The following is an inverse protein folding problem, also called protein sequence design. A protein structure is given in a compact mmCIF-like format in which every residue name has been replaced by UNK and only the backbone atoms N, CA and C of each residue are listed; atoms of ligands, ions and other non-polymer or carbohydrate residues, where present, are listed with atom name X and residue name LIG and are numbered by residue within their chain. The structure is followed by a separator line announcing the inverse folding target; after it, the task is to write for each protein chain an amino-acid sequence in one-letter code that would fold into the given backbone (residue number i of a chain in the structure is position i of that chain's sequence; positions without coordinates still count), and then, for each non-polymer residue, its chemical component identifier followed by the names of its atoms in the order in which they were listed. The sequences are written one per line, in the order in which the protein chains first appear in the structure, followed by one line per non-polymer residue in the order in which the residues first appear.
data_IF_342440753491
#
_entry.id   IF_342440753491
#
_cell.length_a   1.000
_cell.length_b   1.000
_cell.length_c   1.000
_cell.angle_alpha   90.00
_cell.angle_beta   90.00
_cell.angle_gamma   90.00
#
_symmetry.space_group_name_H-M   'P 1'
#
loop_
_entity.id
_entity.type
_entity.pdbx_description
1 polymer ?
#
# COMPACT_ATOMS: atom_id res chain seq x y z
N UNK A 1 18.03 17.16 18.39
CA UNK A 1 16.59 17.54 18.42
C UNK A 1 16.00 16.55 17.85
N UNK A 2 16.58 15.77 16.45
CA UNK A 2 15.97 14.36 16.03
C UNK A 2 16.01 12.95 17.00
N UNK A 3 14.52 12.79 16.86
CA UNK A 3 14.42 11.28 17.84
C UNK A 3 14.15 11.86 18.97
N UNK A 4 13.81 13.48 19.14
CA UNK A 4 13.38 13.78 20.83
C UNK A 4 12.08 13.77 20.36
N UNK A 5 11.16 14.05 21.81
CA UNK A 5 9.89 14.34 21.63
C UNK A 5 9.63 15.70 21.65
N UNK A 6 8.26 16.08 20.53
CA UNK A 6 7.20 16.79 20.99
C UNK A 6 6.35 17.10 22.04
N UNK A 7 6.42 18.13 22.67
CA UNK A 7 5.08 18.22 23.76
C UNK A 7 4.08 19.70 23.40
N UNK A 8 3.28 18.74 24.52
CA UNK A 8 2.21 19.89 24.49
C UNK A 8 2.80 21.06 25.37
N UNK A 9 1.29 22.05 25.65
CA UNK A 9 1.34 22.97 26.99
C UNK A 9 1.46 21.97 28.28
N UNK A 10 0.30 20.59 28.30
CA UNK A 10 0.49 20.09 29.03
C UNK A 10 0.91 18.62 29.55
N UNK A 11 2.42 18.57 28.88
CA UNK A 11 3.74 18.05 29.26
C UNK A 11 3.53 16.72 28.26
N UNK A 12 2.70 16.49 27.43
CA UNK A 12 2.17 14.84 26.91
C UNK A 12 3.45 15.08 25.39
N UNK A 13 3.77 13.84 25.03
CA UNK A 13 3.85 13.40 24.00
C UNK A 13 3.03 13.89 22.73
N UNK A 14 2.90 14.27 21.87
CA UNK A 14 2.64 14.75 20.81
C UNK A 14 3.04 14.33 19.53
N UNK A 15 4.00 14.15 19.83
CA UNK A 15 4.82 13.58 18.50
C UNK A 15 6.10 13.19 18.70
N UNK A 16 7.61 12.79 17.56
CA UNK A 16 8.91 12.51 17.85
C UNK A 16 9.39 13.31 16.56
N UNK A 17 10.11 14.38 16.68
CA UNK A 17 11.07 14.99 16.04
C UNK A 17 11.62 14.48 15.12
N UNK A 18 11.68 14.42 13.74
CA UNK A 18 12.50 13.71 12.63
C UNK A 18 13.76 14.39 11.83
N UNK A 19 13.12 15.55 11.36
CA UNK A 19 13.76 16.61 10.35
C UNK A 19 13.60 17.70 10.37
N UNK A 20 14.60 18.84 10.01
CA UNK A 20 14.28 20.09 9.25
C UNK A 20 14.36 20.24 8.12
N UNK A 21 13.80 21.27 7.47
CA UNK A 21 13.94 21.73 6.04
C UNK A 21 15.11 22.94 6.41
N UNK A 22 16.38 22.31 5.27
CA UNK A 22 17.68 22.89 5.88
C UNK A 22 17.57 24.00 5.10
N UNK A 23 16.47 24.44 3.95
CA UNK A 23 16.97 25.92 3.34
C UNK A 23 15.21 26.58 3.58
N UNK A 24 14.90 26.34 4.93
CA UNK A 24 13.96 26.95 5.27
C UNK A 24 14.02 27.19 6.82
N UNK A 25 13.96 28.74 7.53
CA UNK A 25 13.99 28.64 8.79
C UNK A 25 12.69 28.22 9.43
N UNK A 26 12.56 27.76 10.32
CA UNK A 26 11.58 27.73 11.66
C UNK A 26 10.51 26.43 10.70
N UNK A 27 10.96 25.63 10.26
CA UNK A 27 9.77 24.62 9.26
C UNK A 27 10.59 23.41 10.63
N UNK A 28 9.92 22.41 10.60
CA UNK A 28 10.43 21.15 11.27
C UNK A 28 9.44 20.44 10.98
N UNK A 29 9.84 19.01 11.27
CA UNK A 29 8.50 17.61 10.84
C UNK A 29 8.49 16.99 12.34
N UNK A 30 7.90 16.45 12.58
CA UNK A 30 7.46 15.23 13.66
C UNK A 30 6.76 14.39 13.48
N UNK A 31 6.86 12.70 13.66
CA UNK A 31 6.04 11.80 13.26
C UNK A 31 4.38 11.84 14.62
N UNK A 32 3.95 11.96 14.48
CA UNK A 32 2.74 12.02 15.04
C UNK A 32 2.85 10.80 16.19
N UNK A 33 2.50 11.14 17.64
CA UNK A 33 2.97 9.95 18.75
C UNK A 33 2.00 9.02 18.18
N UNK A 34 0.30 9.04 18.07
CA UNK A 34 -0.23 8.02 17.60
C UNK A 34 0.07 7.02 16.69
N UNK A 35 0.92 7.04 15.72
CA UNK A 35 1.87 6.82 14.43
C UNK A 35 2.89 5.92 15.07
N UNK A 36 3.53 6.70 15.72
CA UNK A 36 4.43 6.35 16.71
C UNK A 36 4.53 4.90 17.47
N UNK A 37 3.09 5.17 18.26
CA UNK A 37 2.55 4.01 19.31
C UNK A 37 2.64 3.04 18.47
N UNK A 38 2.16 2.90 17.43
CA UNK A 38 1.60 1.70 16.68
C UNK A 38 2.94 0.97 16.00
N UNK A 39 3.13 1.93 15.45
CA UNK A 39 5.11 1.23 14.95
C UNK A 39 5.87 0.63 16.57
N UNK A 40 5.86 1.48 17.40
CA UNK A 40 6.10 0.35 18.69
C UNK A 40 5.73 -0.53 19.07
N UNK A 41 4.63 -0.74 18.81
CA UNK A 41 3.63 -2.12 19.45
C UNK A 41 3.64 -3.05 18.88
N UNK A 42 3.99 -2.93 17.44
CA UNK A 42 4.80 -3.38 16.32
C UNK A 42 5.72 -4.44 16.52
N UNK A 43 6.74 -3.42 16.72
CA UNK A 43 8.06 -4.05 16.55
C UNK A 43 8.29 -4.90 18.06
N UNK A 44 7.67 -4.20 19.07
CA UNK A 44 7.51 -5.23 20.29
C UNK A 44 7.30 -6.40 20.14
N UNK A 45 5.79 -7.01 19.47
CA UNK A 45 5.35 -7.80 19.38
C UNK A 45 5.82 -8.70 18.53
N UNK A 46 6.44 -7.96 17.23
CA UNK A 46 6.35 -8.34 15.84
C UNK A 46 8.29 -8.67 15.76
N UNK A 47 8.74 -7.94 16.30
CA UNK A 47 10.23 -7.19 15.82
C UNK A 47 10.45 -6.73 14.42
N UNK A 48 9.06 -6.74 13.87
CA UNK A 48 9.06 -5.31 12.29
C UNK A 48 7.60 -5.18 12.27
N UNK A 49 7.57 -3.80 11.52
CA UNK A 49 6.48 -2.96 11.41
C UNK A 49 5.32 -4.07 10.23
N UNK A 50 4.26 -4.45 10.66
CA UNK A 50 3.61 -4.75 9.89
C UNK A 50 2.16 -4.58 9.17
N UNK A 51 2.82 -4.50 7.65
CA UNK A 51 1.62 -3.85 6.92
C UNK A 51 0.49 -4.26 6.68
N UNK A 52 -0.73 -3.69 7.72
CA UNK A 52 -1.79 -4.15 7.57
C UNK A 52 -2.76 -4.08 6.16
N UNK A 53 -3.67 -4.97 5.42
CA UNK A 53 -3.97 -5.17 4.44
C UNK A 53 -5.82 -5.46 4.40
N UNK A 54 -6.43 -4.68 3.60
CA UNK A 54 -7.73 -4.83 3.29
C UNK A 54 -8.14 -5.43 2.32
N UNK A 55 -6.86 -5.80 1.16
CA UNK A 55 -7.65 -6.22 0.08
C UNK A 55 -8.51 -5.65 -0.85
N UNK A 56 -8.12 -4.47 -1.38
CA UNK A 56 -8.88 -3.52 -1.92
C UNK A 56 -7.55 -2.75 -3.38
N UNK A 57 -8.36 -2.76 -4.42
CA UNK A 57 -7.52 -1.48 -5.68
C UNK A 57 -8.48 -0.99 -5.76
N UNK A 58 -8.10 0.37 -5.65
CA UNK A 58 -8.36 1.55 -5.76
C UNK A 58 -8.05 2.29 -7.25
N UNK A 59 -8.85 2.80 -8.47
CA UNK A 59 -8.68 3.54 -9.21
C UNK A 59 -9.42 5.36 -8.92
N UNK A 60 -8.55 5.97 -9.58
CA UNK A 60 -9.26 7.61 -9.79
C UNK A 60 -10.42 7.31 -10.44
N UNK A 61 -11.65 8.05 -9.84
CA UNK A 61 -12.93 8.08 -10.32
C UNK A 61 -13.48 9.49 -11.06
N UNK A 62 -12.63 9.34 -12.65
CA UNK A 62 -12.86 10.25 -13.24
C UNK A 62 -14.17 10.07 -14.11
N UNK A 63 -14.75 11.75 -14.23
CA UNK A 63 -15.55 12.36 -15.08
C UNK A 63 -16.76 11.06 -15.77
N UNK A 64 -15.91 10.49 -17.04
CA UNK A 64 -16.75 9.69 -17.90
C UNK A 64 -17.25 7.58 -17.04
N UNK A 65 -16.33 8.21 -15.73
CA UNK A 65 -16.31 6.54 -15.01
C UNK A 65 -17.56 6.97 -14.08
N UNK A 66 -17.43 8.19 -13.64
CA UNK A 66 -18.81 8.84 -12.75
C UNK A 66 -20.18 8.92 -13.20
N UNK A 67 -20.44 9.32 -14.73
CA UNK A 67 -21.17 9.16 -15.66
C UNK A 67 -21.79 7.58 -15.84
N UNK A 68 -20.72 6.49 -16.11
CA UNK A 68 -21.02 5.24 -16.40
C UNK A 68 -21.81 4.54 -15.11
N UNK A 69 -20.94 4.78 -14.23
CA UNK A 69 -21.34 4.16 -12.53
C UNK A 69 -22.63 4.83 -12.01
N UNK A 70 -23.00 5.97 -13.13
CA UNK A 70 -24.13 6.57 -12.30
C UNK A 70 -24.37 7.26 -10.76
N UNK A 71 -22.52 7.39 -10.63
CA UNK A 71 -22.57 8.21 -9.03
C UNK A 71 -22.56 9.45 -9.03
N UNK A 72 -23.12 10.23 -7.98
CA UNK A 72 -23.35 11.20 -7.89
C UNK A 72 -22.49 11.91 -7.62
N UNK A 73 -22.55 13.26 -7.57
CA UNK A 73 -21.20 14.61 -7.33
C UNK A 73 -20.48 14.19 -6.40
N UNK A 74 -20.34 12.99 -5.30
CA UNK A 74 -19.92 12.62 -3.81
C UNK A 74 -18.50 12.46 -4.71
N UNK A 75 -17.33 13.11 -3.89
CA UNK A 75 -15.90 12.97 -3.81
C UNK A 75 -15.86 11.39 -3.13
N UNK A 76 -14.77 10.54 -3.77
CA UNK A 76 -14.56 9.18 -3.71
C UNK A 76 -13.42 8.57 -5.19
N UNK A 77 -13.11 7.82 -4.58
CA UNK A 77 -12.55 6.76 -5.18
C UNK A 77 -12.70 5.32 -5.39
N UNK A 78 -13.08 4.85 -6.78
CA UNK A 78 -13.62 3.67 -7.04
C UNK A 78 -13.14 2.78 -6.91
N UNK A 79 -13.31 1.42 -6.47
CA UNK A 79 -12.68 0.18 -5.82
C UNK A 79 -13.02 -0.78 -7.16
N UNK A 80 -11.50 -1.00 -8.07
CA UNK A 80 -11.63 -1.54 -9.30
C UNK A 80 -11.65 -2.58 -8.91
N UNK A 81 -11.26 -3.61 -7.86
CA UNK A 81 -10.95 -4.74 -7.49
C UNK A 81 -11.36 -5.16 -6.08
N UNK A 82 -11.49 -6.01 -5.55
CA UNK A 82 -11.68 -6.68 -4.23
C UNK A 82 -11.39 -7.76 -4.47
N UNK A 83 -10.17 -8.29 -3.58
CA UNK A 83 -9.09 -9.67 -3.60
C UNK A 83 -10.06 -11.17 -3.08
N UNK A 84 -10.38 -11.63 -3.38
CA UNK A 84 -10.93 -12.87 -2.89
C UNK A 84 -10.63 -13.58 -1.84
N UNK A 85 -11.19 -13.79 -0.45
CA UNK A 85 -11.15 -14.07 0.24
C UNK A 85 -9.98 -13.07 1.67
N UNK A 86 -10.15 -12.03 0.59
CA UNK A 86 -10.06 -10.34 1.53
C UNK A 86 -10.55 -10.47 3.29
N UNK A 87 -9.98 -9.34 3.79
CA UNK A 87 -11.55 -8.76 4.60
C UNK A 87 -12.43 -7.91 4.33
N UNK A 88 -12.04 -6.93 3.01
CA UNK A 88 -12.56 -6.51 2.28
C UNK A 88 -14.27 -7.31 1.71
N UNK A 89 -13.34 -8.43 1.08
CA UNK A 89 -14.51 -9.18 0.41
C UNK A 89 -15.26 -10.23 1.81
N UNK A 90 -14.83 -10.54 2.90
CA UNK A 90 -15.44 -11.24 3.63
C UNK A 90 -16.46 -9.99 4.43
N UNK A 91 -16.22 -8.41 4.13
CA UNK A 91 -17.27 -7.50 4.54
C UNK A 91 -18.06 -6.91 3.78
N UNK A 92 -18.44 -7.92 2.41
CA UNK A 92 -19.32 -7.33 1.53
C UNK A 92 -18.96 -5.95 0.64
N UNK A 93 -17.15 -5.72 0.63
CA UNK A 93 -17.04 -4.73 -0.18
C UNK A 93 -17.15 -5.02 -1.80
N UNK A 94 -17.06 -4.55 -2.82
CA UNK A 94 -17.86 -4.55 -3.78
C UNK A 94 -16.87 -3.89 -5.10
N UNK A 95 -16.65 -4.69 -6.20
CA UNK A 95 -15.95 -3.75 -7.05
C UNK A 95 -17.16 -3.28 -7.80
N UNK A 96 -16.38 -1.69 -7.96
CA UNK A 96 -17.88 -0.97 -8.22
C UNK A 96 -18.04 -0.20 -7.20
N UNK A 97 -17.90 0.16 -5.86
CA UNK A 97 -18.34 0.59 -5.35
C UNK A 97 -17.11 1.74 -5.08
N UNK A 98 -17.73 3.08 -4.69
CA UNK A 98 -17.11 4.50 -4.56
C UNK A 98 -16.74 4.63 -3.07
N UNK A 99 -15.28 4.27 -2.34
CA UNK A 99 -14.90 4.96 -1.54
C UNK A 99 -15.00 6.01 -0.91
N UNK A 100 -15.80 6.95 -0.05
CA UNK A 100 -15.88 7.91 0.36
C UNK A 100 -15.37 8.66 1.67
N UNK A 101 -15.16 7.63 2.36
CA UNK A 101 -14.11 8.02 3.59
C UNK A 101 -14.08 6.49 4.77
N UNK A 102 -12.87 6.37 4.97
CA UNK A 102 -12.10 5.98 6.04
C UNK A 102 -12.33 6.45 7.12
N UNK A 103 -12.37 5.51 8.55
CA UNK A 103 -12.54 5.95 9.54
C UNK A 103 -12.85 7.64 10.09
N UNK A 104 -13.61 8.04 9.27
CA UNK A 104 -14.56 9.11 9.20
C UNK A 104 -13.44 10.45 8.30
N UNK A 105 -12.97 10.01 8.06
CA UNK A 105 -11.91 10.79 7.08
C UNK A 105 -12.16 10.55 5.40
N UNK A 106 -12.22 11.73 5.02
CA UNK A 106 -12.92 11.72 3.70
C UNK A 106 -11.72 11.13 2.64
N UNK A 107 -12.18 10.47 1.97
CA UNK A 107 -11.07 9.90 0.59
C UNK A 107 -11.46 10.36 -0.79
N UNK A 108 -10.41 11.54 -1.07
CA UNK A 108 -10.64 12.34 -2.61
C UNK A 108 -9.81 11.80 -3.87
N UNK A 109 -8.96 11.46 -3.40
CA UNK A 109 -7.62 10.19 -4.22
C UNK A 109 -7.31 8.77 -3.58
N UNK A 110 -6.77 8.30 -4.58
CA UNK A 110 -6.15 7.15 -4.28
C UNK A 110 -5.14 7.24 -3.10
N UNK A 111 -4.41 8.54 -3.23
CA UNK A 111 -3.09 8.84 -2.19
C UNK A 111 -4.07 9.41 -0.49
N UNK A 112 -4.73 9.77 -1.13
CA UNK A 112 -5.29 9.80 0.82
C UNK A 112 -5.44 8.45 1.33
N UNK A 113 -6.22 7.48 0.92
CA UNK A 113 -6.56 6.19 1.17
C UNK A 113 -5.14 5.28 1.39
N UNK A 114 -4.13 5.38 0.71
CA UNK A 114 -2.76 5.08 1.17
C UNK A 114 -2.30 5.80 2.14
N UNK A 115 -2.22 7.03 2.55
CA UNK A 115 -1.75 7.58 3.58
C UNK A 115 -2.36 7.09 5.04
N UNK A 116 -3.75 6.71 5.11
CA UNK A 116 -4.42 6.47 5.91
C UNK A 116 -3.63 4.49 6.12
N UNK A 117 -4.19 4.22 4.75
CA UNK A 117 -3.83 2.65 5.02
C UNK A 117 -2.63 2.24 5.53
N UNK A 118 -1.18 2.67 5.87
CA UNK A 118 0.14 2.76 6.13
C UNK A 118 -0.28 2.93 7.50
N UNK A 119 -1.26 3.25 8.03
CA UNK A 119 -1.66 4.04 9.30
C UNK A 119 -2.37 2.71 10.35
N UNK A 120 -3.00 1.67 9.52
CA UNK A 120 -3.78 0.77 9.91
C UNK A 120 -2.68 -0.46 10.79
N UNK A 121 -3.31 -1.07 11.68
CA UNK A 121 -2.54 -1.72 12.30
C UNK A 121 -3.54 -3.56 12.10
N UNK A 122 -2.65 -4.38 12.04
CA UNK A 122 -3.78 -6.03 12.05
C UNK A 122 -4.35 -5.90 13.15
N UNK A 123 -5.53 -6.86 13.12
CA UNK A 123 -6.28 -6.73 13.77
C UNK A 123 -7.34 -5.56 14.62
N UNK A 124 -7.31 -4.22 13.32
CA UNK A 124 -8.14 -2.78 13.70
C UNK A 124 -9.00 -2.84 13.08
N UNK A 125 -10.54 -2.64 13.44
CA UNK A 125 -11.63 -2.57 12.64
C UNK A 125 -11.59 -1.13 12.18
N UNK A 126 -11.61 -1.11 10.92
CA UNK A 126 -11.57 -0.06 10.20
C UNK A 126 -13.40 0.11 9.18
N UNK A 127 -13.31 1.13 9.46
CA UNK A 127 -14.87 1.56 9.09
C UNK A 127 -14.85 2.31 7.85
N UNK A 128 -15.56 1.51 6.81
CA UNK A 128 -15.45 2.21 5.48
C UNK A 128 -16.89 2.50 5.21
N UNK A 129 -16.85 4.29 4.63
CA UNK A 129 -18.30 4.37 4.11
C UNK A 129 -18.23 4.54 2.56
N UNK A 130 -18.96 4.01 1.46
CA UNK A 130 -18.82 3.42 0.64
C UNK A 130 -20.24 3.88 -0.37
N UNK A 131 -20.28 4.17 -1.51
CA UNK A 131 -21.39 4.00 -2.13
C UNK A 131 -21.83 3.13 -3.27
N UNK A 132 -23.14 2.64 -3.66
CA UNK A 132 -22.99 1.64 -4.32
C UNK A 132 -24.36 1.61 -4.59
N UNK A 133 -24.60 1.84 -5.96
CA UNK A 133 -25.70 2.15 -6.73
C UNK A 133 -26.46 3.30 -6.07
N UNK A 134 -26.18 4.27 -5.96
CA UNK A 134 -26.92 5.31 -5.29
C UNK A 134 -26.92 5.23 -3.87
N UNK A 135 -27.08 4.27 -3.14
CA UNK A 135 -26.97 3.81 -1.61
C UNK A 135 -25.37 4.03 -1.61
N UNK A 136 -25.83 5.20 -0.15
CA UNK A 136 -24.92 5.03 0.96
C UNK A 136 -24.12 3.85 1.74
N UNK A 137 -23.72 3.01 1.86
CA UNK A 137 -22.98 1.78 2.66
C UNK A 137 -21.98 1.73 4.12
N UNK A 138 -21.80 2.23 5.33
CA UNK A 138 -21.01 1.77 6.10
C UNK A 138 -20.63 -0.01 6.21
N UNK A 139 -19.67 0.16 6.09
CA UNK A 139 -19.18 -1.42 6.63
C UNK A 139 -17.63 -1.77 7.43
N UNK A 140 -17.84 -2.56 8.26
CA UNK A 140 -16.64 -2.10 9.11
C UNK A 140 -15.50 -3.59 8.37
N UNK A 141 -14.29 -3.14 8.04
CA UNK A 141 -13.37 -4.45 7.84
C UNK A 141 -12.33 -4.37 8.88
N UNK A 142 -11.56 -5.78 9.10
CA UNK A 142 -11.39 -6.18 10.17
C UNK A 142 -9.58 -5.95 9.36
N UNK A 143 -8.90 -5.15 9.56
CA UNK A 143 -7.18 -5.03 9.09
C UNK A 143 -6.53 -6.56 9.51
N UNK A 144 -6.24 -7.09 8.08
CA UNK A 144 -5.59 -8.21 8.56
C UNK A 144 -3.77 -8.03 7.80
N UNK A 145 -2.58 -9.00 8.61
CA UNK A 145 -1.82 -9.47 7.79
C UNK A 145 -1.41 -9.29 6.50
N UNK A 146 -1.23 -8.64 5.54
CA UNK A 146 -0.32 -8.95 3.89
C UNK A 146 0.06 -10.37 3.57
N UNK A 147 -0.90 -11.14 3.20
CA UNK A 147 -0.55 -12.39 2.70
C UNK A 147 0.62 -12.73 2.48
N UNK A 148 1.75 -12.83 3.00
CA UNK A 148 3.17 -12.97 2.17
C UNK A 148 3.13 -14.29 0.79
N UNK A 149 2.68 -15.05 1.04
CA UNK A 149 2.45 -16.41 0.49
C UNK A 149 1.64 -15.88 -0.83
N UNK A 150 1.53 -14.44 -1.34
CA UNK A 150 0.49 -14.39 -2.38
C UNK A 150 1.49 -12.72 -2.92
N UNK A 151 2.46 -12.45 -2.21
CA UNK A 151 3.68 -11.30 -3.00
C UNK A 151 3.38 -11.39 -4.49
N UNK A 152 3.74 -12.38 -4.78
CA UNK A 152 4.25 -12.58 -6.24
C UNK A 152 2.82 -12.78 -7.53
N UNK A 153 1.57 -13.05 -6.51
CA UNK A 153 0.37 -13.05 -7.68
C UNK A 153 -0.02 -10.98 -7.25
N UNK A 154 0.89 -10.68 -6.45
CA UNK A 154 0.30 -8.89 -6.46
C UNK A 154 1.56 -8.47 -7.60
N UNK A 155 2.70 -8.62 -8.18
CA UNK A 155 3.83 -8.25 -8.85
C UNK A 155 3.12 -8.96 -9.97
N UNK A 156 2.30 -10.09 -10.65
CA UNK A 156 1.71 -10.18 -11.24
C UNK A 156 0.35 -9.01 -11.69
N UNK A 157 -0.50 -9.21 -11.13
CA UNK A 157 -1.65 -8.19 -11.39
C UNK A 157 -1.30 -6.81 -11.48
N UNK A 158 -0.23 -6.23 -10.26
CA UNK A 158 -0.26 -5.16 -10.42
C UNK A 158 1.40 -4.51 -11.81
N UNK A 159 2.36 -5.10 -12.03
CA UNK A 159 3.61 -4.86 -12.43
C UNK A 159 3.31 -5.61 -13.65
N UNK A 160 2.67 -7.14 -13.75
CA UNK A 160 2.69 -8.11 -15.11
C UNK A 160 4.35 -8.35 -14.69
N UNK A 161 4.75 -9.02 -13.76
CA UNK A 161 5.55 -9.58 -13.99
C UNK A 161 5.75 -11.10 -12.87
N UNK A 162 6.35 -11.91 -13.15
CA UNK A 162 6.80 -13.12 -12.69
C UNK A 162 7.71 -12.94 -11.99
N UNK A 163 7.92 -13.10 -10.40
CA UNK A 163 9.58 -12.94 -10.21
C UNK A 163 10.34 -14.57 -9.73
N UNK A 164 11.84 -14.63 -10.02
CA UNK A 164 12.09 -15.86 -9.16
C UNK A 164 13.24 -15.12 -8.49
N UNK A 165 13.74 -15.73 -7.47
CA UNK A 165 14.79 -15.89 -6.36
C UNK A 165 15.86 -16.21 -7.54
N UNK A 166 16.70 -15.27 -7.02
CA UNK A 166 18.22 -15.52 -7.65
C UNK A 166 18.90 -16.52 -7.22
N UNK A 167 19.26 -16.96 -8.31
CA UNK A 167 19.91 -18.61 -8.19
C UNK A 167 21.79 -18.06 -8.84
N UNK A 168 22.61 -18.96 -8.37
CA UNK A 168 24.16 -19.08 -9.98
C UNK A 168 23.33 -19.51 -11.09
N UNK A 169 22.24 -20.03 -10.94
CA UNK A 169 21.83 -21.05 -11.91
C UNK A 169 21.80 -20.15 -12.83
N UNK A 170 20.83 -18.99 -12.68
CA UNK A 170 19.64 -18.42 -13.50
C UNK A 170 21.16 -16.96 -13.88
N UNK A 171 21.91 -16.68 -12.95
CA UNK A 171 22.80 -15.84 -12.78
C UNK A 171 23.92 -15.82 -13.74
N UNK A 172 24.34 -17.38 -14.29
CA UNK A 172 25.30 -17.74 -15.26
C UNK A 172 24.43 -17.58 -16.76
N UNK A 173 23.35 -18.02 -16.60
CA UNK A 173 22.49 -18.06 -17.69
C UNK A 173 21.80 -16.77 -18.05
N UNK A 174 21.96 -16.05 -17.89
CA UNK A 174 21.91 -14.69 -17.73
C UNK A 174 22.58 -13.70 -17.59
N UNK A 175 24.22 -13.95 -17.60
CA UNK A 175 25.69 -12.96 -17.93
C UNK A 175 25.28 -12.44 -16.43
N UNK A 176 24.21 -12.14 -15.91
CA UNK A 176 24.65 -10.94 -14.10
C UNK A 176 25.01 -11.43 -13.73
N UNK A 177 26.07 -10.93 -12.99
CA UNK A 177 27.07 -10.37 -11.66
C UNK A 177 26.73 -9.90 -10.43
N UNK A 178 25.39 -9.20 -10.66
CA UNK A 178 24.95 -8.15 -9.35
C UNK A 178 24.46 -9.32 -8.62
N UNK A 179 24.69 -9.04 -7.36
CA UNK A 179 24.68 -10.01 -6.01
C UNK A 179 23.43 -9.83 -5.30
N UNK A 180 22.16 -9.15 -6.13
CA UNK A 180 20.95 -8.66 -5.19
C UNK A 180 19.84 -8.50 -6.07
N UNK A 181 18.89 -9.04 -5.81
CA UNK A 181 17.79 -8.67 -6.65
C UNK A 181 16.99 -9.94 -7.31
N UNK A 182 15.62 -9.70 -7.83
CA UNK A 182 14.76 -11.12 -8.30
C UNK A 182 15.11 -10.65 -9.83
N UNK A 183 14.90 -12.22 -10.32
CA UNK A 183 14.89 -12.43 -12.01
C UNK A 183 13.65 -12.25 -12.36
N UNK A 184 13.38 -11.57 -13.59
CA UNK A 184 12.12 -11.69 -13.69
C UNK A 184 11.60 -13.36 -14.76
N UNK A 185 10.88 -13.91 -14.07
CA UNK A 185 10.73 -15.27 -15.15
C UNK A 185 9.93 -15.43 -16.10
N UNK A 186 9.39 -14.42 -16.02
CA UNK A 186 7.79 -14.23 -16.91
C UNK A 186 7.27 -12.87 -17.14
N UNK A 187 6.87 -11.74 -18.08
CA UNK A 187 6.33 -11.00 -18.35
C UNK A 187 5.09 -11.22 -18.77
N UNK A 188 3.99 -10.61 -18.63
CA UNK A 188 2.51 -10.64 -18.53
C UNK A 188 2.54 -10.19 -19.71
N UNK A 189 1.43 -10.73 -20.75
CA UNK A 189 1.11 -10.25 -22.18
C UNK A 189 -0.03 -8.58 -21.60
N UNK A 190 0.31 -7.50 -22.30
CA UNK A 190 -0.78 -6.58 -22.21
C UNK A 190 -0.33 -5.60 -20.67
N UNK A 191 0.95 -6.10 -20.20
CA UNK A 191 1.14 -5.51 -19.22
C UNK A 191 1.66 -4.34 -18.80
N UNK A 192 1.56 -3.55 -17.93
CA UNK A 192 2.12 -2.38 -17.62
C UNK A 192 4.29 -2.77 -17.89
N UNK A 193 4.55 -4.37 -17.54
CA UNK A 193 5.75 -4.67 -17.37
C UNK A 193 6.38 -4.27 -19.36
N UNK A 194 5.25 -5.34 -19.25
CA UNK A 194 5.39 -5.52 -21.66
C UNK A 194 5.51 -3.84 -22.24
N UNK A 195 4.76 -3.35 -21.73
CA UNK A 195 4.84 -1.72 -22.70
C UNK A 195 6.04 -0.95 -22.16
N UNK A 196 6.91 -1.25 -20.94
CA UNK A 196 8.10 -0.93 -20.21
C UNK A 196 9.25 -1.68 -20.98
N UNK A 197 9.03 -2.33 -22.02
CA UNK A 197 10.17 -3.08 -22.45
C UNK A 197 11.14 -4.05 -21.39
N UNK A 198 10.61 -4.81 -20.31
CA UNK A 198 10.93 -5.79 -19.71
C UNK A 198 10.92 -6.61 -20.56
N UNK A 199 11.94 -7.52 -19.75
CA UNK A 199 12.07 -8.98 -20.80
C UNK A 199 12.30 -10.10 -19.38
N UNK A 200 12.03 -11.52 -20.11
CA UNK A 200 12.43 -12.78 -19.20
C UNK A 200 13.89 -12.70 -18.96
N UNK A 201 14.36 -12.15 -17.72
CA UNK A 201 15.77 -12.70 -18.02
C UNK A 201 16.59 -11.20 -17.18
N UNK A 202 15.49 -10.64 -16.76
CA UNK A 202 15.95 -9.05 -16.26
C UNK A 202 16.36 -9.18 -15.00
N UNK A 203 16.63 -8.41 -14.35
CA UNK A 203 16.76 -8.15 -13.27
C UNK A 203 16.26 -7.38 -12.54
N UNK A 204 15.18 -7.11 -11.35
CA UNK A 204 14.42 -6.00 -10.64
C UNK A 204 15.38 -6.00 -9.38
N UNK A 205 15.91 -4.71 -9.01
CA UNK A 205 16.95 -4.32 -8.49
C UNK A 205 15.90 -3.32 -7.38
N UNK A 206 14.84 -3.09 -7.49
CA UNK A 206 14.45 -1.98 -7.33
C UNK A 206 13.18 -1.59 -7.70
N UNK A 207 11.35 -1.61 -7.18
CA UNK A 207 10.36 -1.19 -7.10
C UNK A 207 10.22 0.44 -6.44
N UNK A 208 9.78 1.33 -7.04
CA UNK A 208 9.63 2.61 -6.15
C UNK A 208 11.06 3.08 -5.85
N UNK A 209 10.84 3.03 -3.99
CA UNK A 209 11.93 3.48 -3.22
C UNK A 209 11.94 2.39 -2.83
N UNK A 210 11.78 0.99 -2.83
CA UNK A 210 12.03 -0.05 -2.19
C UNK A 210 13.36 -1.37 -2.81
N UNK A 211 14.67 -1.41 -2.01
CA UNK A 211 15.29 -2.39 -2.64
C UNK A 211 14.40 -3.76 -2.67
N UNK A 212 14.56 -4.38 -4.05
CA UNK A 212 14.10 -5.72 -4.01
C UNK A 212 15.41 -6.67 -4.08
N UNK A 213 15.79 -7.34 -2.72
CA UNK A 213 16.61 -8.54 -2.70
C UNK A 213 15.98 -9.88 -2.41
N UNK A 214 14.65 -9.93 -2.54
CA UNK A 214 13.90 -11.08 -1.84
C UNK A 214 12.58 -10.62 -1.45
N UNK A 215 11.40 -11.62 -1.62
CA UNK A 215 10.39 -11.77 -2.05
C UNK A 215 9.49 -11.09 0.01
N UNK A 216 10.12 -10.95 0.87
CA UNK A 216 9.46 -9.91 1.79
C UNK A 216 9.98 -8.25 1.57
N UNK A 217 11.21 -7.83 0.61
CA UNK A 217 11.39 -6.93 -0.01
C UNK A 217 10.40 -6.37 -1.07
N UNK A 218 10.25 -7.25 -2.10
CA UNK A 218 8.67 -7.30 -3.18
C UNK A 218 7.28 -7.28 -2.47
N UNK A 219 7.36 -7.66 -1.17
CA UNK A 219 6.10 -7.29 -0.25
C UNK A 219 6.04 -6.15 -0.32
N UNK A 220 7.00 -5.61 0.42
CA UNK A 220 7.34 -4.12 0.95
C UNK A 220 6.98 -3.15 -0.38
N UNK A 221 7.39 -3.53 -1.22
CA UNK A 221 7.41 -2.57 -2.52
C UNK A 221 6.36 -2.47 -3.56
N UNK A 222 5.26 -3.79 -3.01
CA UNK A 222 3.67 -4.09 -3.50
C UNK A 222 2.47 -3.05 -2.76
#
# INVERSE_FOLDING_TARGET
NSGGPLLNLDGEVIGINTAILGNAQGIGFAIPINRARRIVDDLIRHGEVVPAWLGIWLQELTPKLREALDVGPAAGVLISSVYEGSPSAVADVRRGDVLEMVDGTPIRTRRDFYEIARSLTVGQPVKLVLARAGARLSLEVEAEKFPETRADEFAQILLGLELADRSEALSRRHGVRAERGMFVARVIPHSAAEARGLRPGDLVLQIGRERIDDRSALRRAI
#
